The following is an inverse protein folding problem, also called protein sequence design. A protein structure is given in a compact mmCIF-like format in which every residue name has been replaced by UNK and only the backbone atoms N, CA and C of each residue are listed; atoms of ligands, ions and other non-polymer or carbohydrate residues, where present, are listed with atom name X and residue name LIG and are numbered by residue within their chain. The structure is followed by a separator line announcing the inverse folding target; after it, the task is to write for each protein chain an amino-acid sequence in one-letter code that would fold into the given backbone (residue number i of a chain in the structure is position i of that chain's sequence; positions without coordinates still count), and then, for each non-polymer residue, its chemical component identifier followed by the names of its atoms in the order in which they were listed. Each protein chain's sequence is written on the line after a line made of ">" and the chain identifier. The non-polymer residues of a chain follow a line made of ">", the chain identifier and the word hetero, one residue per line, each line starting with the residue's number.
data_IF_279379747069
#
_entry.id   IF_279379747069
#
_cell.length_a   1.000
_cell.length_b   1.000
_cell.length_c   1.000
_cell.angle_alpha   90.00
_cell.angle_beta   90.00
_cell.angle_gamma   90.00
#
_symmetry.space_group_name_H-M   'P 1'
#
loop_
_entity.id
_entity.type
_entity.pdbx_description
1 polymer ?
#
# COMPACT_ATOMS: atom_id res chain seq x y z
N UNK A 1 -23.13 15.68 -6.17
CA UNK A 1 -22.16 14.19 -5.47
C UNK A 1 -20.85 14.68 -5.45
N UNK A 2 -20.44 14.19 -4.41
CA UNK A 2 -18.90 14.33 -3.78
C UNK A 2 -18.67 12.47 -4.32
N UNK A 3 -17.68 12.37 -4.87
CA UNK A 3 -17.10 11.15 -5.25
C UNK A 3 -15.30 10.99 -5.46
N UNK A 4 -14.93 9.57 -4.38
CA UNK A 4 -14.02 10.18 -3.47
C UNK A 4 -12.29 9.89 -4.24
N UNK A 5 -12.54 9.36 -6.12
CA UNK A 5 -11.45 9.44 -7.05
C UNK A 5 -11.68 10.15 -8.03
N UNK A 6 -10.54 10.49 -8.93
CA UNK A 6 -10.83 11.42 -10.23
C UNK A 6 -11.58 10.61 -11.16
N UNK A 7 -11.47 9.68 -11.89
CA UNK A 7 -11.97 8.71 -12.82
C UNK A 7 -13.35 8.48 -12.61
N UNK A 8 -14.00 8.19 -11.40
CA UNK A 8 -15.14 8.24 -11.10
C UNK A 8 -16.40 10.05 -11.74
N UNK A 9 -15.30 10.93 -11.35
CA UNK A 9 -15.76 12.33 -11.56
C UNK A 9 -16.29 12.15 -13.13
N UNK A 10 -15.65 11.60 -14.01
CA UNK A 10 -15.80 11.92 -15.23
C UNK A 10 -16.91 10.33 -16.11
N UNK A 11 -17.04 9.58 -15.25
CA UNK A 11 -18.44 8.28 -15.44
C UNK A 11 -19.39 9.10 -14.95
N UNK A 12 -19.16 9.57 -13.93
CA UNK A 12 -20.74 10.51 -12.73
C UNK A 12 -21.51 11.44 -13.76
N UNK A 13 -20.41 12.11 -13.93
CA UNK A 13 -20.82 13.41 -15.07
C UNK A 13 -21.89 13.07 -16.31
N UNK A 14 -21.03 11.76 -17.17
CA UNK A 14 -22.20 11.41 -18.13
C UNK A 14 -23.65 11.49 -17.94
N UNK A 15 -23.80 10.57 -16.39
CA UNK A 15 -25.09 9.96 -16.05
C UNK A 15 -26.02 10.65 -15.56
N UNK A 16 -25.34 11.87 -14.76
CA UNK A 16 -26.25 12.95 -13.90
C UNK A 16 -26.11 14.38 -14.61
N UNK A 17 -27.15 15.15 -15.01
CA UNK A 17 -27.10 16.42 -15.39
C UNK A 17 -26.51 17.29 -14.24
N UNK A 18 -25.75 16.89 -13.33
CA UNK A 18 -25.71 17.69 -11.90
C UNK A 18 -24.34 17.70 -11.45
N UNK A 19 -24.03 19.06 -10.80
CA UNK A 19 -22.91 19.31 -10.18
C UNK A 19 -22.21 17.97 -9.73
N UNK A 20 -21.03 17.67 -10.50
CA UNK A 20 -20.26 16.52 -9.70
C UNK A 20 -18.38 16.80 -9.69
N UNK A 21 -18.17 16.95 -8.30
CA UNK A 21 -16.84 17.80 -8.12
C UNK A 21 -15.97 16.77 -7.44
N UNK A 22 -14.57 16.89 -7.98
CA UNK A 22 -13.75 15.65 -7.34
C UNK A 22 -13.03 16.15 -5.74
N UNK A 23 -12.56 15.46 -5.32
CA UNK A 23 -11.49 16.00 -3.70
C UNK A 23 -10.85 16.80 -3.44
N UNK A 24 -10.52 17.41 -4.70
CA UNK A 24 -9.37 18.43 -4.36
C UNK A 24 -10.13 19.43 -4.82
N UNK A 25 -11.09 19.77 -5.21
CA UNK A 25 -11.92 21.29 -5.96
C UNK A 25 -12.77 21.84 -4.42
N UNK A 26 -13.10 21.43 -3.74
CA UNK A 26 -13.19 22.12 -2.47
C UNK A 26 -12.00 22.89 -1.55
N UNK A 27 -10.63 22.79 -2.20
CA UNK A 27 -9.63 23.32 -1.63
C UNK A 27 -9.68 24.98 -2.68
N UNK A 28 -10.02 25.29 -3.64
CA UNK A 28 -9.65 25.97 -4.72
C UNK A 28 -10.05 27.08 -3.93
N UNK A 29 -8.73 28.05 -3.78
CA UNK A 29 -8.28 29.22 -3.20
C UNK A 29 -8.96 30.40 -4.02
N UNK A 30 -9.45 30.01 -5.05
CA UNK A 30 -10.00 31.57 -6.00
C UNK A 30 -10.86 32.11 -5.09
N UNK A 31 -11.29 33.36 -5.21
CA UNK A 31 -12.26 34.38 -4.15
C UNK A 31 -13.87 33.79 -5.46
N UNK A 32 -14.01 33.55 -6.46
CA UNK A 32 -14.76 33.52 -7.35
C UNK A 32 -15.38 31.57 -7.21
N UNK A 33 -14.66 30.94 -6.98
CA UNK A 33 -15.32 29.54 -6.66
C UNK A 33 -15.43 28.84 -5.54
N UNK A 34 -15.57 29.74 -4.46
CA UNK A 34 -16.13 29.57 -2.94
C UNK A 34 -17.45 29.12 -2.85
N UNK A 35 -17.67 28.14 -2.50
CA UNK A 35 -19.32 27.30 -1.99
C UNK A 35 -19.37 27.30 -0.38
N UNK A 36 -20.57 27.84 -0.12
CA UNK A 36 -20.61 27.87 1.59
C UNK A 36 -21.47 26.53 1.93
N UNK A 37 -22.04 26.13 3.23
CA UNK A 37 -22.49 24.81 3.25
C UNK A 37 -24.15 25.25 3.21
N UNK A 38 -24.54 26.60 3.02
CA UNK A 38 -25.82 26.64 3.54
C UNK A 38 -26.25 27.02 1.80
N UNK A 39 -25.70 27.21 1.06
CA UNK A 39 -25.57 26.59 -0.87
C UNK A 39 -25.96 25.74 -0.94
N UNK A 40 -26.17 24.28 -0.52
CA UNK A 40 -26.91 22.72 -0.30
C UNK A 40 -27.87 22.52 0.39
N UNK A 41 -28.83 22.06 -0.30
CA UNK A 41 -29.69 21.65 0.05
C UNK A 41 -29.23 19.90 0.61
N UNK A 42 -29.11 19.38 -0.43
CA UNK A 42 -28.68 17.77 -0.44
C UNK A 42 -27.33 17.92 -0.91
N UNK A 43 -26.24 16.61 0.31
CA UNK A 43 -24.62 16.26 0.29
C UNK A 43 -24.76 14.70 0.07
N UNK A 44 -24.84 14.46 -1.22
CA UNK A 44 -25.11 12.97 -1.58
C UNK A 44 -23.15 12.63 -1.50
N UNK A 45 -23.06 11.65 -0.85
CA UNK A 45 -21.39 10.86 -0.62
C UNK A 45 -21.36 9.81 -1.41
N UNK A 46 -20.67 9.38 -2.26
CA UNK A 46 -20.58 8.14 -2.72
C UNK A 46 -19.51 7.59 -1.78
N UNK A 47 -19.12 6.02 -1.70
CA UNK A 47 -18.37 5.32 -1.02
C UNK A 47 -18.28 5.64 0.15
N UNK A 48 -19.29 5.93 0.80
CA UNK A 48 -19.70 6.85 2.27
C UNK A 48 -18.64 6.10 3.21
N UNK A 49 -18.26 5.16 3.23
CA UNK A 49 -17.31 4.29 3.98
C UNK A 49 -16.19 4.87 4.62
N UNK A 50 -15.41 5.87 3.46
CA UNK A 50 -14.46 7.11 3.84
C UNK A 50 -14.70 7.67 4.36
N UNK A 51 -15.92 8.34 4.84
CA UNK A 51 -15.50 9.22 6.04
C UNK A 51 -15.91 9.16 7.50
N UNK A 52 -13.99 8.48 7.49
CA UNK A 52 -13.39 8.49 8.93
C UNK A 52 -12.21 8.97 9.19
N UNK A 53 -11.98 9.17 10.30
CA UNK A 53 -10.21 9.56 10.44
C UNK A 53 -10.39 11.13 9.68
N UNK A 54 -9.49 11.42 8.87
CA UNK A 54 -8.71 12.92 8.42
C UNK A 54 -9.03 12.30 7.16
N UNK A 55 -9.96 11.87 6.72
CA UNK A 55 -10.25 12.00 5.05
C UNK A 55 -11.01 12.75 5.09
N UNK A 56 -11.28 13.96 3.65
CA UNK A 56 -12.03 14.74 3.39
C UNK A 56 -13.36 15.14 3.28
N UNK A 57 -13.90 13.77 3.46
CA UNK A 57 -15.61 13.51 3.85
C UNK A 57 -15.94 13.90 5.28
N UNK A 58 -14.89 13.13 6.03
CA UNK A 58 -14.67 13.72 7.60
C UNK A 58 -14.65 15.01 7.67
N UNK A 59 -13.74 15.76 7.25
CA UNK A 59 -13.16 17.13 7.67
C UNK A 59 -13.98 17.72 6.62
N UNK A 60 -15.32 17.97 5.56
CA UNK A 60 -16.16 18.15 5.12
C UNK A 60 -17.43 18.18 6.25
N UNK A 61 -17.73 16.79 6.92
CA UNK A 61 -19.03 16.85 7.65
C UNK A 61 -18.65 17.12 9.11
N UNK A 62 -17.59 17.32 9.31
CA UNK A 62 -17.17 18.29 10.55
C UNK A 62 -17.40 19.54 10.50
N UNK A 63 -17.61 20.26 9.17
CA UNK A 63 -17.16 21.53 8.82
C UNK A 63 -18.98 21.96 8.90
N UNK A 64 -19.78 21.08 8.44
CA UNK A 64 -21.17 21.02 8.10
C UNK A 64 -21.76 20.72 9.12
N UNK A 65 -21.43 19.93 10.85
CA UNK A 65 -21.54 19.78 12.05
C UNK A 65 -21.39 21.18 12.46
N UNK A 66 -20.03 21.63 12.58
CA UNK A 66 -19.99 23.12 13.18
C UNK A 66 -21.01 24.12 12.54
N UNK A 67 -21.42 24.16 11.69
CA UNK A 67 -22.55 24.97 11.12
C UNK A 67 -23.88 24.97 11.69
N UNK A 68 -24.09 26.76 11.96
CA UNK A 68 -25.10 26.83 13.22
C UNK A 68 -26.17 27.01 12.09
N UNK A 69 -26.42 27.33 10.72
CA UNK A 69 -27.77 27.82 10.04
C UNK A 69 -27.97 26.72 9.49
N UNK A 70 -29.07 26.67 8.60
CA UNK A 70 -29.72 25.58 8.06
C UNK A 70 -29.03 24.84 7.60
N UNK A 71 -28.35 23.50 7.92
CA UNK A 71 -27.83 22.26 7.30
C UNK A 71 -28.19 21.18 5.89
N UNK A 72 -27.62 21.39 4.92
CA UNK A 72 -28.09 20.22 4.20
C UNK A 72 -28.40 18.78 4.44
N UNK A 73 -29.71 18.31 3.71
CA UNK A 73 -29.44 16.67 4.40
C UNK A 73 -28.56 16.12 3.69
N UNK A 74 -28.23 14.65 4.47
CA UNK A 74 -27.12 14.12 4.26
C UNK A 74 -27.63 12.91 3.09
N UNK A 75 -26.83 12.31 2.56
CA UNK A 75 -27.36 11.27 1.59
C UNK A 75 -25.57 10.26 1.65
N UNK A 76 -25.46 8.74 2.54
CA UNK A 76 -24.37 8.23 1.72
C UNK A 76 -24.40 7.06 1.32
N UNK A 77 -23.87 6.88 -0.22
CA UNK A 77 -24.06 5.23 -0.77
C UNK A 77 -22.62 4.66 -0.42
N UNK A 78 -23.19 3.38 0.00
CA UNK A 78 -22.02 2.40 0.58
C UNK A 78 -22.33 0.97 0.05
N UNK A 79 -21.50 0.02 -0.71
CA UNK A 79 -21.87 -1.67 -0.34
C UNK A 79 -21.21 -2.26 0.28
N UNK A 80 -20.65 -1.51 0.89
CA UNK A 80 -19.89 -1.89 2.73
C UNK A 80 -19.87 -0.88 3.61
N UNK A 81 -19.80 -1.21 4.63
CA UNK A 81 -19.75 -0.27 6.18
C UNK A 81 -18.58 -0.01 6.43
N UNK A 82 -17.58 -1.18 6.12
CA UNK A 82 -16.43 -1.85 6.80
C UNK A 82 -16.14 -1.60 8.34
N UNK A 83 -16.10 -2.65 9.09
CA UNK A 83 -16.01 -2.62 10.45
C UNK A 83 -14.48 -2.45 10.53
N UNK A 84 -14.00 -2.09 9.86
CA UNK A 84 -11.74 -1.88 10.10
C UNK A 84 -11.45 -3.27 10.15
N UNK A 85 -11.09 -3.35 11.60
CA UNK A 85 -10.01 -3.99 11.84
C UNK A 85 -10.86 -4.89 13.29
N UNK A 86 -11.93 -4.81 13.28
CA UNK A 86 -12.90 -5.26 13.95
C UNK A 86 -13.15 -7.00 14.63
N UNK A 87 -12.97 -7.40 15.64
CA UNK A 87 -12.58 -9.10 15.69
C UNK A 87 -13.98 -9.43 16.27
N UNK A 88 -14.70 -8.49 17.22
CA UNK A 88 -16.28 -8.71 17.49
C UNK A 88 -17.01 -7.81 17.30
N UNK A 89 -18.25 -8.54 17.19
CA UNK A 89 -19.49 -7.68 17.09
C UNK A 89 -19.57 -6.45 17.47
N UNK A 90 -19.26 -5.94 18.72
CA UNK A 90 -19.04 -5.39 19.76
C UNK A 90 -18.69 -3.93 19.12
N UNK A 91 -17.17 -4.38 18.72
CA UNK A 91 -16.86 -3.37 18.14
C UNK A 91 -16.87 -3.48 16.25
N UNK A 92 -17.32 -4.05 15.90
CA UNK A 92 -18.23 -3.81 14.50
C UNK A 92 -19.04 -3.00 14.69
N UNK A 93 -20.15 -3.13 15.71
CA UNK A 93 -21.43 -1.96 15.58
C UNK A 93 -21.09 -0.44 15.87
N UNK A 94 -19.92 -0.60 16.94
CA UNK A 94 -19.16 0.98 17.60
C UNK A 94 -18.46 1.11 16.37
N UNK A 95 -18.22 0.47 15.36
CA UNK A 95 -17.34 1.54 14.08
C UNK A 95 -18.98 1.76 12.66
N UNK A 96 -19.56 1.17 12.87
CA UNK A 96 -20.41 1.63 12.26
C UNK A 96 -21.21 2.87 12.66
N UNK A 97 -21.66 2.91 14.10
CA UNK A 97 -22.16 4.13 14.75
C UNK A 97 -21.52 4.84 14.44
N UNK A 98 -20.69 5.16 14.47
CA UNK A 98 -19.18 5.78 14.17
C UNK A 98 -19.37 6.84 12.94
N UNK A 99 -19.63 5.70 12.26
CA UNK A 99 -19.54 6.26 10.80
C UNK A 99 -20.90 7.32 10.26
N UNK A 100 -21.81 6.44 10.83
CA UNK A 100 -23.42 7.18 10.90
C UNK A 100 -23.43 8.32 11.88
N UNK A 101 -22.67 8.71 12.78
CA UNK A 101 -22.54 9.67 13.51
C UNK A 101 -21.35 10.81 12.54
N UNK A 102 -20.33 10.54 12.20
CA UNK A 102 -19.62 11.39 11.22
C UNK A 102 -20.61 12.03 9.81
N UNK A 103 -21.66 10.94 9.18
CA UNK A 103 -22.33 11.69 8.18
C UNK A 103 -23.40 12.06 8.88
N UNK A 104 -23.69 12.37 9.83
CA UNK A 104 -25.10 12.56 10.52
C UNK A 104 -25.93 11.71 10.00
N UNK A 105 -25.87 10.70 9.79
CA UNK A 105 -27.35 9.40 9.47
C UNK A 105 -28.17 9.37 10.44
N UNK A 106 -29.45 9.23 10.34
CA UNK A 106 -30.52 8.76 11.21
C UNK A 106 -30.63 7.45 10.85
N UNK A 107 -30.51 7.12 10.11
CA UNK A 107 -30.96 5.85 9.47
C UNK A 107 -29.97 5.60 8.55
N UNK A 108 -29.95 3.40 8.64
CA UNK A 108 -29.70 2.70 7.40
C UNK A 108 -30.27 2.23 6.57
N UNK A 109 -30.32 2.09 5.59
CA UNK A 109 -31.71 1.68 4.53
C UNK A 109 -30.52 0.33 3.73
N UNK A 110 -31.20 -0.83 3.79
CA UNK A 110 -30.89 -2.01 3.05
C UNK A 110 -32.17 -2.83 2.44
N UNK A 111 -31.75 -3.66 1.69
CA UNK A 111 -32.94 -4.62 0.73
C UNK A 111 -33.06 -5.58 1.45
N UNK A 112 -34.43 -5.24 2.00
CA UNK A 112 -34.95 -6.49 3.07
C UNK A 112 -36.01 -7.26 2.06
N UNK A 113 -36.91 -6.80 1.66
CA UNK A 113 -38.59 -7.17 1.29
C UNK A 113 -38.23 -7.82 -0.39
N UNK A 114 -37.69 -7.27 -1.27
CA UNK A 114 -37.20 -7.40 -2.56
C UNK A 114 -35.62 -8.27 -2.64
N UNK A 115 -35.15 -9.08 -1.79
CA UNK A 115 -33.92 -9.63 -1.93
C UNK A 115 -33.80 -11.04 -3.39
N UNK A 116 -34.72 -11.04 -3.72
CA UNK A 116 -35.03 -12.60 -5.09
C UNK A 116 -34.79 -11.29 -6.09
N UNK A 117 -35.46 -10.11 -6.52
CA UNK A 117 -35.22 -9.82 -7.38
C UNK A 117 -33.48 -9.22 -7.09
N UNK A 118 -32.99 -8.46 -6.32
CA UNK A 118 -31.81 -8.10 -6.29
C UNK A 118 -30.72 -9.50 -6.81
N UNK A 119 -30.60 -10.74 -5.81
CA UNK A 119 -29.96 -11.86 -6.66
C UNK A 119 -30.20 -12.02 -8.37
N UNK A 120 -31.29 -11.80 -9.10
CA UNK A 120 -31.31 -12.10 -9.87
C UNK A 120 -30.82 -10.83 -10.89
N UNK A 121 -30.54 -9.79 -10.84
CA UNK A 121 -29.68 -8.44 -10.88
C UNK A 121 -28.24 -8.41 -10.56
N UNK A 122 -28.26 -9.11 -9.62
CA UNK A 122 -26.61 -8.80 -9.02
C UNK A 122 -25.90 -9.88 -8.40
N UNK A 123 -25.58 -11.03 -9.26
CA UNK A 123 -25.13 -11.93 -8.58
C UNK A 123 -23.77 -12.16 -8.15
N UNK A 124 -23.60 -13.00 -7.26
CA UNK A 124 -22.35 -13.30 -5.90
C UNK A 124 -21.21 -13.96 -7.31
N UNK A 125 -20.10 -13.39 -7.17
CA UNK A 125 -19.16 -13.94 -7.58
C UNK A 125 -18.71 -15.10 -6.45
N UNK A 126 -18.42 -16.18 -7.77
CA UNK A 126 -17.24 -17.74 -6.92
C UNK A 126 -16.09 -17.12 -6.56
N UNK A 127 -15.90 -16.93 -5.35
CA UNK A 127 -14.56 -16.86 -5.13
C UNK A 127 -13.58 -18.69 -4.41
N UNK A 128 -12.66 -18.58 -5.67
CA UNK A 128 -11.71 -20.15 -5.10
C UNK A 128 -10.50 -19.18 -4.71
N UNK A 129 -9.96 -19.83 -3.62
CA UNK A 129 -8.56 -19.81 -2.93
C UNK A 129 -7.89 -20.86 -3.33
N UNK A 130 -6.66 -20.46 -3.79
CA UNK A 130 -5.34 -21.65 -4.19
C UNK A 130 -3.98 -21.16 -3.16
N UNK A 131 -3.99 -21.67 -2.46
CA UNK A 131 -2.30 -22.25 -1.72
C UNK A 131 -1.55 -22.60 -2.53
N UNK A 132 -0.16 -21.85 -2.49
CA UNK A 132 0.80 -22.12 -3.25
C UNK A 132 1.97 -22.17 -2.56
N UNK A 133 2.95 -22.95 -2.30
CA UNK A 133 4.24 -23.49 -1.31
C UNK A 133 5.43 -22.80 -2.59
N UNK A 134 6.12 -21.84 -1.51
CA UNK A 134 7.22 -22.00 -2.47
C UNK A 134 8.31 -23.81 -3.02
N UNK A 135 8.66 -23.53 -4.10
CA UNK A 135 9.34 -24.60 -4.69
C UNK A 135 10.30 -25.26 -3.79
N UNK A 136 10.71 -26.53 -3.25
CA UNK A 136 11.76 -27.11 -2.60
C UNK A 136 12.75 -26.44 -2.99
N UNK A 137 14.05 -26.17 -1.83
CA UNK A 137 14.95 -25.86 -2.41
C UNK A 137 15.70 -26.48 -3.18
N UNK A 138 15.83 -27.61 -2.91
CA UNK A 138 16.64 -28.73 -4.62
C UNK A 138 16.32 -28.30 -5.39
N UNK A 139 14.81 -27.57 -5.43
CA UNK A 139 14.63 -27.35 -7.37
C UNK A 139 14.63 -25.55 -7.28
N UNK A 140 15.60 -25.39 -6.41
CA UNK A 140 15.26 -23.77 -6.76
C UNK A 140 17.42 -23.02 -6.33
N UNK A 141 17.60 -23.57 -7.60
CA UNK A 141 19.16 -23.00 -7.53
C UNK A 141 19.36 -21.50 -7.43
N UNK A 142 18.83 -20.65 -8.11
CA UNK A 142 18.53 -19.41 -8.03
C UNK A 142 18.45 -18.93 -6.02
N UNK A 143 17.63 -19.88 -5.63
CA UNK A 143 17.21 -19.11 -3.85
C UNK A 143 18.73 -19.55 -2.97
N UNK A 144 18.71 -20.99 -3.59
CA UNK A 144 20.13 -21.11 -2.89
C UNK A 144 21.42 -20.75 -3.45
N UNK A 145 21.58 -20.25 -3.91
CA UNK A 145 22.53 -19.19 -4.12
C UNK A 145 22.43 -17.91 -3.51
N UNK A 146 20.87 -17.15 -3.15
CA UNK A 146 21.11 -16.06 -3.10
C UNK A 146 21.32 -16.30 -1.72
N UNK A 147 20.88 -17.00 -0.75
CA UNK A 147 21.19 -17.04 0.80
C UNK A 147 22.08 -17.87 0.64
N UNK A 148 22.91 -18.20 0.10
CA UNK A 148 24.47 -18.77 0.36
C UNK A 148 24.74 -17.29 0.57
N UNK A 149 24.72 -16.09 -0.57
CA UNK A 149 25.53 -15.29 -0.06
C UNK A 149 25.06 -14.52 0.93
N UNK A 150 23.61 -14.33 1.29
CA UNK A 150 22.98 -13.59 2.14
C UNK A 150 23.92 -14.16 3.61
N UNK A 151 23.89 -15.93 3.61
CA UNK A 151 24.47 -15.99 5.28
C UNK A 151 26.15 -15.54 5.08
N UNK A 152 26.67 -15.88 3.66
CA UNK A 152 28.22 -15.69 4.29
C UNK A 152 28.62 -13.93 4.35
N UNK A 153 27.72 -12.82 3.49
CA UNK A 153 27.67 -11.28 4.79
C UNK A 153 27.14 -11.42 5.64
N UNK A 154 26.10 -12.21 6.14
CA UNK A 154 25.60 -12.45 8.04
C UNK A 154 27.43 -13.17 9.01
N UNK A 155 27.87 -13.86 8.30
CA UNK A 155 29.09 -14.40 9.28
C UNK A 155 30.08 -13.50 9.10
N UNK A 156 30.45 -12.94 7.73
CA UNK A 156 31.38 -11.96 7.91
C UNK A 156 31.37 -10.30 8.98
N UNK A 157 30.16 -10.12 9.07
CA UNK A 157 29.40 -9.25 9.86
C UNK A 157 28.82 -9.14 11.18
N UNK A 158 28.48 -10.37 11.76
CA UNK A 158 28.48 -11.05 12.76
C UNK A 158 29.36 -10.53 14.15
N UNK A 159 30.56 -10.69 13.89
CA UNK A 159 31.45 -10.21 15.11
C UNK A 159 31.23 -8.56 15.07
N UNK A 160 31.69 -8.47 13.97
CA UNK A 160 31.10 -6.61 14.21
C UNK A 160 30.50 -5.80 14.77
N UNK A 161 29.27 -6.25 14.48
CA UNK A 161 27.79 -6.41 14.90
C UNK A 161 28.08 -6.42 16.75
N UNK A 162 28.41 -7.83 17.24
CA UNK A 162 28.76 -8.15 18.47
C UNK A 162 29.83 -7.09 19.08
N UNK A 163 31.23 -6.48 18.33
CA UNK A 163 31.86 -5.70 18.88
C UNK A 163 30.85 -3.99 19.21
N UNK A 164 30.12 -4.12 19.02
CA UNK A 164 29.17 -2.96 19.12
C UNK A 164 28.03 -3.02 19.63
N UNK A 165 28.34 -4.27 20.85
CA UNK A 165 27.21 -4.65 21.93
C UNK A 165 27.96 -4.56 23.02
N UNK A 166 29.59 -4.39 23.02
CA UNK A 166 30.12 -4.24 24.12
C UNK A 166 30.51 -2.28 24.45
N UNK A 167 30.99 -2.62 25.70
CA UNK A 167 31.03 -1.10 25.85
C UNK A 167 31.96 -0.27 25.05
N UNK A 168 30.98 0.77 24.20
CA UNK A 168 32.22 1.53 23.75
C UNK A 168 31.52 2.98 24.18
N UNK A 169 32.54 3.98 24.12
CA UNK A 169 32.02 5.46 24.72
C UNK A 169 31.10 5.84 23.94
N UNK A 170 30.39 5.30 22.86
CA UNK A 170 28.98 5.78 22.36
C UNK A 170 27.90 5.71 23.54
N UNK A 171 27.60 6.81 23.73
CA UNK A 171 25.78 6.14 24.66
C UNK A 171 24.74 5.36 24.22
N UNK A 172 25.49 4.55 23.43
CA UNK A 172 23.95 3.97 22.74
C UNK A 172 24.36 2.02 23.09
N UNK A 173 24.01 0.99 23.51
CA UNK A 173 24.24 -0.55 23.33
C UNK A 173 23.62 -1.38 22.55
N UNK A 174 23.78 -2.02 21.70
CA UNK A 174 22.54 -2.68 20.93
C UNK A 174 22.47 -3.86 21.85
N UNK A 175 21.43 -4.66 21.99
CA UNK A 175 21.01 -5.86 22.60
C UNK A 175 21.61 -6.68 22.16
N UNK A 176 21.85 -8.10 22.70
CA UNK A 176 22.45 -9.22 22.26
C UNK A 176 21.36 -9.37 20.98
N UNK A 177 20.09 -9.90 21.81
CA UNK A 177 18.77 -10.13 20.55
C UNK A 177 18.25 -9.32 19.25
N UNK A 178 19.34 -8.16 19.33
CA UNK A 178 19.27 -7.46 17.94
C UNK A 178 20.23 -7.63 16.95
N UNK A 179 21.19 -8.48 17.43
CA UNK A 179 22.57 -8.43 16.48
C UNK A 179 22.29 -10.00 15.85
N UNK A 180 20.90 -11.07 16.12
CA UNK A 180 21.30 -12.09 15.27
C UNK A 180 20.17 -11.72 14.05
N UNK A 181 20.45 -12.06 13.21
CA UNK A 181 19.80 -12.19 12.25
C UNK A 181 18.22 -13.22 11.90
N UNK A 182 17.34 -13.14 11.41
CA UNK A 182 16.27 -13.71 11.12
C UNK A 182 16.56 -14.81 10.17
N UNK A 183 15.30 -15.75 9.89
CA UNK A 183 15.66 -16.67 8.87
C UNK A 183 15.83 -15.94 7.08
N UNK A 184 16.45 -15.65 6.29
CA UNK A 184 16.33 -14.39 5.09
C UNK A 184 15.10 -15.65 4.46
N UNK A 185 14.43 -16.65 4.24
CA UNK A 185 13.39 -17.11 3.97
C UNK A 185 11.74 -16.40 4.50
N UNK A 186 12.10 -15.95 6.01
CA UNK A 186 10.85 -15.21 6.51
C UNK A 186 11.05 -13.67 6.06
N UNK A 187 11.01 -13.27 4.69
CA UNK A 187 11.48 -12.02 4.07
C UNK A 187 10.78 -10.77 5.06
N UNK A 188 9.87 -10.77 4.94
CA UNK A 188 9.13 -9.77 6.04
C UNK A 188 9.70 -9.32 7.09
N UNK A 189 10.07 -10.41 8.13
CA UNK A 189 10.57 -10.57 9.56
C UNK A 189 11.96 -9.84 9.30
N UNK A 190 12.65 -10.78 7.92
CA UNK A 190 13.96 -10.31 7.64
C UNK A 190 14.13 -9.11 7.68
N UNK A 191 13.41 -8.35 6.47
CA UNK A 191 13.65 -6.69 6.08
C UNK A 191 13.14 -5.86 7.05
N UNK A 192 12.35 -6.31 8.10
CA UNK A 192 12.04 -5.53 9.22
C UNK A 192 13.32 -5.12 10.29
N UNK A 193 14.14 -6.63 10.50
CA UNK A 193 15.33 -6.56 11.27
C UNK A 193 16.13 -6.09 10.81
N UNK A 194 16.30 -6.10 9.38
CA UNK A 194 17.66 -5.40 8.55
C UNK A 194 17.32 -3.90 9.01
N UNK A 195 16.04 -3.46 8.42
CA UNK A 195 15.57 -1.94 8.60
C UNK A 195 16.15 -1.47 10.02
N UNK A 196 15.61 -2.36 10.85
CA UNK A 196 15.73 -2.19 12.76
C UNK A 196 16.90 -1.52 12.85
N UNK A 197 17.76 -2.88 12.48
CA UNK A 197 19.44 -2.25 12.68
C UNK A 197 20.49 -1.16 11.52
N UNK A 198 19.46 -0.98 10.43
CA UNK A 198 20.04 0.16 9.65
C UNK A 198 20.20 1.21 10.48
N UNK A 199 18.75 1.65 11.30
CA UNK A 199 18.14 2.75 11.41
C UNK A 199 18.95 3.06 12.96
N UNK A 200 19.21 1.48 13.89
CA UNK A 200 19.83 1.84 15.29
C UNK A 200 21.48 2.14 14.85
N UNK A 201 22.02 1.40 13.31
CA UNK A 201 23.21 1.98 13.60
C UNK A 201 23.51 3.58 13.63
N UNK A 202 23.01 3.78 12.07
CA UNK A 202 22.40 5.13 12.03
C UNK A 202 22.53 6.22 13.50
N UNK A 203 21.73 5.29 14.54
CA UNK A 203 22.43 6.73 15.84
C UNK A 203 23.53 6.52 16.18
N UNK A 204 24.19 5.34 16.31
CA UNK A 204 25.39 5.85 16.65
C UNK A 204 26.21 6.70 16.22
N UNK A 205 27.00 8.03 17.28
CA UNK A 205 28.02 8.48 16.91
C UNK A 205 29.28 7.91 16.52
N UNK A 206 29.65 8.41 15.37
CA UNK A 206 31.14 8.59 14.54
C UNK A 206 31.95 7.35 15.41
N UNK A 207 32.09 6.54 14.17
CA UNK A 207 33.83 5.16 14.24
C UNK A 207 33.65 4.64 13.02
N UNK A 208 35.16 4.01 12.58
CA UNK A 208 34.88 3.33 11.04
C UNK A 208 34.05 1.95 11.55
N UNK A 209 33.85 1.39 12.78
CA UNK A 209 33.24 -0.24 13.12
C UNK A 209 32.19 0.08 12.07
N UNK A 210 31.34 0.95 12.29
CA UNK A 210 29.63 1.27 11.86
C UNK A 210 29.79 0.59 10.23
N UNK A 211 30.94 1.36 9.40
CA UNK A 211 30.67 1.64 7.95
C UNK A 211 30.41 0.12 7.62
N UNK A 212 31.09 -1.01 7.80
CA UNK A 212 31.26 -2.68 6.91
C UNK A 212 29.91 -3.27 7.25
N UNK A 213 29.43 -2.97 8.50
CA UNK A 213 28.30 -3.43 8.76
C UNK A 213 26.85 -2.52 8.16
N UNK A 214 26.66 -1.24 8.02
CA UNK A 214 25.97 -0.33 6.99
C UNK A 214 26.14 -0.46 6.09
N UNK A 215 26.75 -1.21 5.36
CA UNK A 215 27.18 -1.41 3.47
C UNK A 215 26.89 -3.05 3.59
N UNK A 216 26.79 -3.93 4.38
CA UNK A 216 26.20 -4.81 4.61
C UNK A 216 25.14 -5.17 4.54
N UNK A 217 24.44 -4.24 5.40
CA UNK A 217 22.72 -3.81 5.86
C UNK A 217 22.41 -3.87 4.58
N UNK A 218 22.54 -2.66 3.63
CA UNK A 218 21.91 -2.52 2.35
C UNK A 218 22.04 -3.28 1.36
N UNK A 219 23.39 -4.30 1.07
CA UNK A 219 23.29 -5.21 0.65
C UNK A 219 22.08 -6.27 0.85
N UNK A 220 22.40 -6.84 2.49
CA UNK A 220 21.61 -8.32 3.03
C UNK A 220 20.05 -7.45 2.37
N UNK A 221 19.61 -6.35 2.44
CA UNK A 221 17.82 -5.73 2.13
C UNK A 221 17.78 -5.84 0.77
N UNK A 222 18.83 -5.64 -0.37
CA UNK A 222 18.94 -5.85 -1.67
C UNK A 222 18.77 -7.20 -2.14
N UNK A 223 19.26 -8.21 -1.34
CA UNK A 223 18.68 -9.44 -1.38
C UNK A 223 17.88 -10.20 -1.16
N UNK A 224 17.24 -9.30 0.43
CA UNK A 224 15.90 -10.29 0.78
C UNK A 224 14.52 -9.87 -0.25
N UNK A 225 15.04 -8.45 -0.78
CA UNK A 225 13.63 -7.71 -2.07
C UNK A 225 14.19 -8.92 -3.00
N UNK A 226 14.97 -9.48 -3.28
CA UNK A 226 15.46 -9.83 -4.45
C UNK A 226 14.64 -11.70 -4.52
N UNK A 227 14.66 -12.23 -3.07
CA UNK A 227 13.98 -13.33 -2.53
C UNK A 227 12.51 -13.23 -2.40
N UNK A 228 12.15 -11.58 -2.48
CA UNK A 228 10.61 -11.29 -2.32
C UNK A 228 10.16 -11.40 -3.96
N UNK A 229 10.95 -10.93 -4.86
CA UNK A 229 10.67 -10.71 -5.77
C UNK A 229 10.21 -12.37 -6.62
N UNK A 230 11.26 -13.10 -6.42
CA UNK A 230 11.17 -14.47 -6.53
C UNK A 230 9.98 -15.50 -6.74
N UNK A 231 9.71 -14.76 -5.56
CA UNK A 231 8.34 -15.70 -4.68
C UNK A 231 7.20 -15.10 -5.55
N UNK A 232 7.31 -13.71 -5.78
CA UNK A 232 6.31 -13.73 -6.86
C UNK A 232 6.08 -13.45 -8.17
N UNK A 233 7.31 -13.71 -9.07
CA UNK A 233 7.81 -13.44 -10.48
C UNK A 233 8.82 -14.67 -10.68
N UNK A 234 8.86 -14.75 -11.93
CA UNK A 234 10.26 -15.98 -12.07
C UNK A 234 11.05 -15.49 -11.99
N UNK A 235 12.59 -16.18 -11.78
CA UNK A 235 14.03 -16.16 -10.79
C UNK A 235 14.07 -15.26 -11.97
N UNK A 236 14.29 -14.54 -13.06
CA UNK A 236 15.02 -13.74 -14.19
C UNK A 236 14.45 -12.49 -13.41
N UNK A 237 13.72 -12.36 -13.40
CA UNK A 237 13.04 -10.96 -12.87
C UNK A 237 13.38 -10.48 -11.31
N UNK A 238 13.86 -11.21 -10.82
CA UNK A 238 14.81 -11.49 -9.60
C UNK A 238 16.11 -10.95 -9.52
N UNK A 239 16.72 -12.07 -10.69
CA UNK A 239 17.90 -11.81 -11.40
C UNK A 239 18.28 -10.10 -11.69
N UNK A 240 17.00 -9.74 -12.46
CA UNK A 240 17.22 -8.80 -12.83
C UNK A 240 17.75 -7.44 -12.29
N UNK A 241 16.35 -6.97 -11.11
CA UNK A 241 16.42 -6.72 -10.10
C UNK A 241 17.41 -6.61 -9.06
N UNK A 242 18.43 -7.53 -9.29
CA UNK A 242 19.23 -7.72 -8.51
C UNK A 242 20.54 -6.95 -8.89
N UNK A 243 20.59 -7.44 -10.20
CA UNK A 243 22.06 -7.12 -11.01
C UNK A 243 21.93 -5.70 -11.05
N UNK A 244 20.90 -5.20 -11.11
CA UNK A 244 20.85 -3.66 -11.31
C UNK A 244 21.21 -3.07 -10.11
N UNK A 245 20.52 -3.59 -9.20
CA UNK A 245 20.71 -2.67 -8.10
C UNK A 245 21.29 -3.16 -7.01
N UNK A 246 22.29 -4.49 -7.12
CA UNK A 246 24.10 -4.20 -6.40
C UNK A 246 24.68 -3.59 -7.15
N UNK A 247 24.64 -3.56 -8.55
CA UNK A 247 25.51 -2.63 -9.11
C UNK A 247 25.38 -1.25 -9.32
N UNK A 248 24.04 -1.01 -8.91
CA UNK A 248 24.52 0.85 -7.99
C UNK A 248 24.49 1.09 -6.71
N UNK A 249 24.25 -0.54 -6.06
CA UNK A 249 25.02 0.00 -4.29
C UNK A 249 26.81 -0.41 -4.70
N UNK A 250 27.57 -1.13 -5.59
CA UNK A 250 28.54 -1.55 -5.81
C UNK A 250 29.38 0.16 -6.12
N UNK A 251 28.85 0.96 -7.38
CA UNK A 251 28.75 2.05 -7.39
C UNK A 251 28.65 3.14 -6.38
N UNK A 252 27.75 2.88 -5.88
CA UNK A 252 27.46 3.86 -4.25
C UNK A 252 29.20 3.96 -3.27
N UNK A 253 28.87 2.40 -3.43
CA UNK A 253 29.90 2.18 -1.91
C UNK A 253 31.83 2.47 -2.55
N UNK A 254 32.37 2.23 -3.77
CA UNK A 254 33.20 2.28 -4.82
C UNK A 254 33.17 3.99 -4.67
N UNK A 255 32.03 5.03 -5.16
CA UNK A 255 32.61 6.23 -4.79
C UNK A 255 32.52 6.58 -2.90
N UNK A 256 31.73 6.10 -2.48
CA UNK A 256 32.06 6.74 -0.86
C UNK A 256 33.21 5.93 0.00
N UNK A 257 33.69 4.81 -0.92
CA UNK A 257 35.55 4.69 -0.24
C UNK A 257 36.31 5.46 -0.48
N UNK A 258 35.68 6.14 -1.75
CA UNK A 258 36.97 7.00 -2.49
C UNK A 258 36.89 8.19 -2.14
N UNK A 259 35.51 8.47 -1.48
CA UNK A 259 35.50 10.02 -1.17
C UNK A 259 35.56 9.92 0.58
N UNK A 260 35.72 9.67 1.43
CA UNK A 260 36.25 8.96 2.58
C UNK A 260 37.85 9.30 2.59
N UNK A 261 38.92 8.62 1.50
CA UNK A 261 40.06 9.19 1.17
C UNK A 261 39.97 10.38 1.05
N UNK A 262 39.04 11.26 0.04
CA UNK A 262 39.18 12.67 -0.08
C UNK A 262 38.69 13.41 0.99
N UNK A 263 37.77 13.16 1.80
CA UNK A 263 36.86 13.80 3.44
C UNK A 263 37.85 13.28 4.33
N UNK A 264 38.76 12.91 4.60
CA UNK A 264 39.92 12.92 5.69
C UNK A 264 40.90 14.09 5.33
N UNK A 265 40.50 14.49 4.31
CA UNK A 265 41.18 15.91 3.84
C UNK A 265 40.71 16.76 3.68
N UNK A 266 39.37 16.93 3.47
CA UNK A 266 38.37 17.54 3.38
C UNK A 266 37.17 18.09 3.95
N UNK A 267 37.17 18.46 5.08
CA UNK A 267 36.35 18.40 5.67
C UNK A 267 35.02 19.41 5.50
N UNK A 268 33.84 19.09 5.40
CA UNK A 268 32.81 19.93 5.18
C UNK A 268 31.60 19.74 4.10
N UNK A 269 30.51 19.43 4.54
CA UNK A 269 29.41 19.23 3.66
C UNK A 269 28.26 17.95 2.73
N UNK A 270 27.30 17.85 3.03
CA UNK A 270 26.51 18.21 1.99
C UNK A 270 25.93 16.87 1.58
N UNK A 271 24.55 16.37 2.57
CA UNK A 271 23.21 16.27 2.23
C UNK A 271 23.13 15.23 0.27
N UNK A 272 22.59 13.92 0.77
CA UNK A 272 21.74 12.63 0.09
C UNK A 272 20.66 12.88 -0.79
N UNK A 273 20.17 13.49 -2.24
CA UNK A 273 18.87 13.41 -2.35
C UNK A 273 17.95 12.14 -3.44
N UNK A 274 16.99 11.79 -2.64
CA UNK A 274 16.09 10.72 -2.97
C UNK A 274 15.86 10.66 -4.11
N UNK A 275 16.00 9.85 -5.14
CA UNK A 275 15.49 9.19 -6.30
C UNK A 275 13.93 9.03 -6.89
N UNK A 276 13.52 9.70 -7.57
CA UNK A 276 12.73 10.00 -8.40
C UNK A 276 11.42 8.92 -8.48
N UNK A 277 10.25 9.07 -8.50
CA UNK A 277 8.47 9.13 -8.86
C UNK A 277 8.56 8.23 -9.86
N UNK A 278 8.07 7.22 -9.70
CA UNK A 278 7.46 6.16 -10.44
C UNK A 278 6.20 6.32 -10.50
N UNK A 279 4.99 6.50 -11.55
CA UNK A 279 3.53 6.56 -11.72
C UNK A 279 3.22 6.45 -13.40
N UNK A 280 1.86 6.26 -13.12
CA UNK A 280 1.10 6.88 -14.55
C UNK A 280 0.47 7.82 -14.11
N UNK A 281 0.03 8.52 -15.78
CA UNK A 281 -0.23 9.64 -15.46
C UNK A 281 -2.12 9.88 -15.81
N UNK A 282 -2.89 10.35 -15.05
CA UNK A 282 -4.07 10.49 -15.21
C UNK A 282 -4.33 9.73 -16.32
N UNK A 283 -4.12 10.57 -17.71
CA UNK A 283 -4.71 10.33 -18.99
C UNK A 283 -4.37 9.04 -19.49
N UNK A 284 -3.07 8.26 -18.99
CA UNK A 284 -2.98 6.60 -19.34
C UNK A 284 -3.85 5.87 -18.94
N UNK A 285 -3.76 6.15 -17.23
CA UNK A 285 -4.91 5.04 -16.61
C UNK A 285 -6.24 5.57 -17.06
N UNK A 286 -7.03 6.59 -17.73
CA UNK A 286 -7.95 6.74 -18.35
C UNK A 286 -8.31 5.57 -19.48
N UNK A 287 -7.34 6.05 -20.82
CA UNK A 287 -7.19 5.51 -21.77
C UNK A 287 -7.01 3.65 -22.00
N UNK A 288 -6.52 3.34 -21.03
CA UNK A 288 -5.90 1.79 -20.20
C UNK A 288 -7.23 0.89 -19.60
N UNK A 289 -8.19 1.75 -19.67
CA UNK A 289 -9.60 1.74 -18.95
C UNK A 289 -10.37 1.41 -19.86
N UNK A 290 -10.33 2.55 -20.82
CA UNK A 290 -11.24 2.72 -21.96
C UNK A 290 -11.02 1.80 -23.42
N UNK A 291 -9.60 1.60 -23.21
CA UNK A 291 -8.91 0.30 -24.42
C UNK A 291 -9.80 -1.16 -23.94
N UNK A 292 -9.68 -1.52 -22.61
CA UNK A 292 -10.02 -2.51 -21.65
C UNK A 292 -11.62 -2.76 -21.95
N UNK A 293 -12.70 -1.64 -21.32
CA UNK A 293 -13.98 -1.49 -21.88
C UNK A 293 -14.49 -1.66 -22.98
N UNK A 294 -14.07 -1.41 -23.94
CA UNK A 294 -14.15 -1.46 -25.66
C UNK A 294 -13.44 -2.84 -26.37
N UNK A 295 -12.75 -3.24 -25.49
CA UNK A 295 -12.39 -4.30 -26.04
C UNK A 295 -11.14 -4.59 -26.94
N UNK A 296 -10.64 -3.54 -27.22
CA UNK A 296 -9.23 -3.62 -27.40
C UNK A 296 -7.94 -4.41 -26.90
N UNK A 297 -8.23 -4.01 -25.12
CA UNK A 297 -7.73 -5.25 -24.40
C UNK A 297 -7.99 -5.73 -23.72
N UNK A 298 -7.55 -7.30 -23.41
CA UNK A 298 -8.50 -8.57 -23.51
C UNK A 298 -8.09 -8.80 -21.71
N UNK A 299 -6.58 -8.28 -21.13
CA UNK A 299 -6.31 -8.78 -19.84
C UNK A 299 -6.19 -7.06 -19.46
N UNK A 300 -6.19 -6.82 -18.11
CA UNK A 300 -5.89 -5.79 -17.10
C UNK A 300 -5.23 -6.10 -15.95
N UNK A 301 -3.80 -6.07 -16.00
CA UNK A 301 -2.60 -5.51 -15.03
C UNK A 301 -2.77 -4.39 -14.15
N UNK A 302 -2.89 -4.31 -12.67
CA UNK A 302 -3.50 -2.94 -12.29
C UNK A 302 -3.14 -3.31 -10.38
N UNK A 303 -2.80 -2.84 -9.91
CA UNK A 303 -2.14 -2.31 -8.34
C UNK A 303 -3.78 -2.26 -8.19
N UNK A 304 -3.88 -2.11 -6.17
CA UNK A 304 -5.32 -2.08 -5.95
C UNK A 304 -5.97 -0.24 -5.95
N UNK A 305 -4.74 0.47 -7.05
CA UNK A 305 -5.82 1.85 -7.11
C UNK A 305 -7.43 1.32 -8.53
N UNK A 306 -7.26 -0.04 -8.71
CA UNK A 306 -8.60 -0.30 -9.67
C UNK A 306 -9.59 -1.12 -9.02
N UNK A 307 -9.19 -1.21 -7.52
CA UNK A 307 -10.09 -2.53 -6.77
C UNK A 307 -11.32 -1.40 -6.18
N UNK A 308 -11.09 -0.07 -6.46
CA UNK A 308 -12.42 1.01 -5.35
C UNK A 308 -12.75 1.50 -6.52
N UNK A 309 -14.52 1.63 -6.83
CA UNK A 309 -15.39 2.67 -7.50
C UNK A 309 -14.98 2.27 -8.89
N UNK A 310 -14.45 1.42 -9.91
CA UNK A 310 -14.44 1.34 -11.00
C UNK A 310 -15.33 0.35 -11.78
N UNK A 311 -16.56 0.73 -12.24
CA UNK A 311 -17.61 -0.02 -12.97
C UNK A 311 -16.45 -1.10 -14.14
N UNK A 312 -16.27 -2.24 -13.95
CA UNK A 312 -15.73 -3.27 -14.35
C UNK A 312 -16.59 -4.13 -14.95
N UNK A 313 -18.03 -3.72 -15.15
CA UNK A 313 -19.01 -4.56 -15.76
C UNK A 313 -18.81 -5.55 -16.51
N UNK A 314 -17.60 -5.35 -17.82
CA UNK A 314 -17.28 -6.46 -18.83
C UNK A 314 -16.03 -7.10 -18.46
N UNK A 315 -15.66 -7.31 -17.15
CA UNK A 315 -14.82 -8.18 -16.10
C UNK A 315 -15.50 -9.92 -16.02
N UNK A 316 -14.67 -10.90 -16.91
CA UNK A 316 -15.37 -12.04 -16.36
C UNK A 316 -14.52 -13.07 -15.48
N UNK A 317 -13.24 -12.25 -15.03
CA UNK A 317 -12.46 -13.08 -14.70
C UNK A 317 -11.39 -12.50 -13.67
N UNK A 318 -11.17 -12.00 -12.28
CA UNK A 318 -10.24 -11.72 -11.67
C UNK A 318 -9.67 -12.41 -11.25
N UNK A 319 -8.13 -11.81 -10.80
CA UNK A 319 -6.94 -12.91 -10.56
C UNK A 319 -6.82 -12.22 -9.64
N UNK A 320 -6.46 -12.32 -8.18
CA UNK A 320 -5.81 -11.71 -7.05
C UNK A 320 -4.31 -12.69 -6.57
N UNK A 321 -3.19 -11.97 -6.87
CA UNK A 321 -1.89 -12.54 -6.60
C UNK A 321 -1.30 -12.10 -5.73
N UNK A 322 -0.88 -12.88 -4.40
CA UNK A 322 -0.30 -12.43 -2.72
C UNK A 322 -1.09 -11.34 -2.47
N UNK A 323 -2.50 -10.44 -2.64
CA UNK A 323 -2.88 -9.47 -2.02
C UNK A 323 -3.37 -9.49 -0.78
N UNK A 324 -3.63 -9.44 0.49
CA UNK A 324 -4.26 -9.11 1.62
C UNK A 324 -4.96 -8.15 1.16
N UNK A 325 -6.55 -8.30 1.12
CA UNK A 325 -7.88 -7.15 0.68
C UNK A 325 -8.75 -7.14 1.91
N UNK A 326 -8.85 -5.83 2.45
CA UNK A 326 -9.87 -5.36 3.13
C UNK A 326 -11.41 -5.66 3.36
N UNK A 327 -12.00 -6.28 4.13
CA UNK A 327 -13.52 -6.55 3.85
C UNK A 327 -14.46 -6.09 3.15
N UNK A 328 -13.87 -4.58 3.44
CA UNK A 328 -14.40 -3.75 2.26
C UNK A 328 -14.28 -4.00 0.91
N UNK A 329 -12.60 -4.10 0.28
CA UNK A 329 -12.32 -4.93 -0.57
C UNK A 329 -13.15 -5.83 -1.09
N UNK A 330 -13.27 -6.86 -0.40
CA UNK A 330 -14.29 -8.21 -1.08
C UNK A 330 -15.68 -7.92 -1.23
N UNK A 331 -16.10 -6.73 -0.70
CA UNK A 331 -17.69 -6.77 -0.96
C UNK A 331 -18.27 -5.72 -1.87
N UNK A 332 -17.42 -4.91 -2.28
CA UNK A 332 -17.35 -3.98 -3.63
C UNK A 332 -17.48 -4.33 -4.61
N UNK A 333 -17.15 -5.79 -5.25
CA UNK A 333 -16.99 -6.32 -5.97
C UNK A 333 -18.23 -7.03 -6.40
N UNK A 334 -19.51 -6.67 -7.01
CA UNK A 334 -20.45 -7.56 -7.15
C UNK A 334 -20.58 -7.39 -8.65
N UNK A 335 -21.39 -8.61 -9.30
CA UNK A 335 -21.34 -8.91 -10.95
C UNK A 335 -20.97 -10.27 -11.28
N UNK A 336 -21.26 -10.30 -12.64
CA UNK A 336 -21.09 -11.79 -12.87
C UNK A 336 -19.73 -12.43 -13.01
N UNK A 337 -18.93 -12.20 -12.02
CA UNK A 337 -17.16 -12.60 -11.95
C UNK A 337 -16.34 -13.28 -11.76
N UNK A 338 -15.90 -14.48 -12.15
CA UNK A 338 -15.21 -15.28 -11.40
C UNK A 338 -14.06 -14.96 -10.80
N UNK A 339 -13.54 -14.92 -9.41
CA UNK A 339 -12.65 -14.44 -8.51
C UNK A 339 -11.55 -15.31 -8.18
N UNK A 340 -10.32 -15.83 -8.71
CA UNK A 340 -9.30 -16.89 -8.20
C UNK A 340 -8.14 -16.02 -7.52
N UNK A 341 -8.10 -16.42 -6.29
CA UNK A 341 -6.78 -15.92 -5.46
C UNK A 341 -5.76 -16.62 -4.62
N UNK A 342 -4.98 -16.26 -5.66
CA UNK A 342 -3.79 -17.37 -5.32
C UNK A 342 -2.75 -16.44 -4.09
N UNK A 343 -2.81 -17.37 -2.64
CA UNK A 343 -2.09 -17.12 -1.73
C UNK A 343 -0.71 -17.61 -1.43
N UNK A 344 0.26 -16.82 -1.18
CA UNK A 344 1.62 -17.38 -0.98
C UNK A 344 1.73 -17.94 0.38
N UNK A 345 1.92 -19.31 1.65
CA UNK A 345 1.85 -19.01 2.72
C UNK A 345 3.53 -19.31 2.92
N UNK A 346 3.74 -17.82 3.43
CA UNK A 346 5.06 -18.34 4.39
C UNK A 346 5.32 -19.06 5.25
N UNK A 347 5.65 -20.14 5.75
CA UNK A 347 5.89 -20.63 6.61
C UNK A 347 6.29 -20.30 8.27
N UNK A 348 5.73 -20.26 9.44
CA UNK A 348 5.48 -19.75 10.49
C UNK A 348 7.25 -18.99 11.34
#
# INVERSE_FOLDING_TARGET
>A
MLVPRIPLVDQQKHRFHKYVRGKNMLKSVRQDERVYVCDFSLLIFDEVHHCVKEHPYNILMQTVHDYQGPKPQTMGLTASLGVGMATSDESGMASIYELMANIGATSLASVKRHLDILEQYVPKPVDTTKKVDRPPMEKSPFLRAVINIMEKIQRDIEPQLKKLTQDNQTSYKLSKEEVKFEDPLATEKYIQKVNTLTTTLGRIRSGDFKFEPSIALEYLGVLSQGISINDLMPARYALEYLTRNLRELSKKFEVECSQRFYQYFAQNEGTSKKSTEYGQTKEEQQRALDDFSRGKKKVLIATAVVEEGLDVSTCNLIIKYNSSSNAVQRVQRRGTTYVFSFRIVYPP
#
